data_IF_911504687801
#
_entry.id   IF_911504687801
#
_cell.length_a   1.000
_cell.length_b   1.000
_cell.length_c   1.000
_cell.angle_alpha   90.00
_cell.angle_beta   90.00
_cell.angle_gamma   90.00
#
_symmetry.space_group_name_H-M   'P 1'
#
loop_
_entity.id
_entity.type
_entity.pdbx_description
1 polymer ?
#
# COMPACT_ATOMS: atom_id res chain seq x y z
N UNK A 1 13.33 -4.35 0.77
CA UNK A 1 12.74 -3.87 1.71
C UNK A 1 12.13 -2.85 1.99
N UNK A 2 10.45 -3.03 1.64
CA UNK A 2 9.38 -1.96 1.33
C UNK A 2 9.47 -1.13 2.26
N UNK A 3 9.75 0.28 1.84
CA UNK A 3 9.66 1.79 2.62
C UNK A 3 8.51 2.34 2.34
N UNK A 4 6.81 2.32 2.95
CA UNK A 4 5.61 2.52 2.90
C UNK A 4 6.24 4.63 2.61
N UNK A 5 5.75 5.08 1.90
CA UNK A 5 6.10 6.71 1.90
C UNK A 5 4.49 6.83 2.58
N UNK A 6 4.91 8.66 3.37
CA UNK A 6 3.77 8.90 3.83
C UNK A 6 2.25 9.09 3.26
N UNK A 7 1.02 8.57 3.55
CA UNK A 7 -0.39 8.90 3.05
C UNK A 7 -0.55 10.42 1.89
N UNK A 8 -0.67 9.95 0.36
CA UNK A 8 -0.50 11.37 -0.36
C UNK A 8 -1.69 12.25 0.54
N UNK A 9 -3.15 11.89 0.53
CA UNK A 9 -4.29 12.53 1.07
C UNK A 9 -4.39 13.03 2.65
N UNK A 10 -3.65 12.57 3.16
CA UNK A 10 -3.67 12.79 4.75
C UNK A 10 -2.03 13.35 5.53
N UNK A 11 -1.39 12.65 4.58
CA UNK A 11 0.10 13.14 4.67
C UNK A 11 0.40 11.68 6.01
N UNK A 12 -0.51 10.85 6.81
CA UNK A 12 -0.33 10.62 7.87
C UNK A 12 0.93 9.27 7.51
N UNK A 13 1.38 8.63 8.74
CA UNK A 13 2.48 7.42 8.31
C UNK A 13 1.96 6.41 8.97
N UNK A 14 0.82 6.32 9.70
CA UNK A 14 -0.20 4.94 9.73
C UNK A 14 -0.12 4.29 8.70
N UNK A 15 0.67 3.76 7.42
CA UNK A 15 0.35 2.81 6.16
C UNK A 15 0.43 1.46 6.77
N UNK A 16 -0.31 1.01 6.04
CA UNK A 16 -0.72 -0.76 6.44
C UNK A 16 -0.55 -1.58 5.35
N UNK A 17 0.54 -2.73 5.13
CA UNK A 17 0.01 -3.62 4.24
C UNK A 17 -0.33 -4.52 4.23
N UNK A 18 -1.47 -4.84 3.71
CA UNK A 18 -2.44 -6.04 4.23
C UNK A 18 -2.34 -7.16 2.86
N UNK A 19 -2.37 -8.13 3.28
CA UNK A 19 -1.71 -9.54 2.23
C UNK A 19 -3.21 -10.23 2.21
N UNK A 20 -3.79 -10.73 1.41
CA UNK A 20 -4.67 -11.56 1.14
C UNK A 20 -4.44 -13.45 0.66
N UNK A 21 -4.51 -13.67 1.80
CA UNK A 21 -3.81 -15.50 1.61
C UNK A 21 -4.88 -16.58 1.65
N UNK A 22 -5.32 -17.50 0.70
CA UNK A 22 -6.39 -18.39 0.83
C UNK A 22 -5.10 -20.14 0.60
N UNK A 23 -5.42 -20.74 1.55
CA UNK A 23 -4.44 -21.83 1.98
C UNK A 23 -3.30 -21.66 2.22
N UNK A 24 -2.78 -20.54 2.81
CA UNK A 24 -1.19 -20.80 2.62
C UNK A 24 -0.69 -19.67 1.46
N UNK A 25 -1.55 -19.47 0.25
CA UNK A 25 -0.98 -19.01 -0.75
C UNK A 25 -1.30 -17.69 -1.03
N UNK A 26 -0.93 -17.05 -1.44
CA UNK A 26 -0.62 -15.17 -1.52
C UNK A 26 -1.74 -15.34 -2.81
N UNK A 27 -2.89 -14.52 -2.33
CA UNK A 27 -3.99 -14.39 -3.80
C UNK A 27 -3.53 -12.28 -3.79
N UNK A 28 -2.99 -11.76 -2.90
CA UNK A 28 -2.84 -10.36 -3.38
C UNK A 28 -2.53 -9.58 -1.97
N UNK A 29 -2.34 -8.62 -2.45
CA UNK A 29 -2.22 -7.64 -1.20
C UNK A 29 -2.66 -6.01 -1.85
N UNK A 30 -2.89 -5.01 -0.47
CA UNK A 30 -2.99 -3.88 -0.75
C UNK A 30 -2.38 -3.00 0.29
N UNK A 31 -2.53 -1.38 0.12
CA UNK A 31 -2.45 -0.80 1.29
C UNK A 31 -2.93 0.12 1.69
N UNK A 32 -3.09 0.35 3.03
CA UNK A 32 -4.41 1.00 3.49
C UNK A 32 -3.72 1.88 4.07
N UNK A 33 -4.30 3.01 4.65
CA UNK A 33 -3.86 4.42 5.34
C UNK A 33 -4.85 4.47 6.62
N UNK A 34 -4.20 3.71 7.92
CA UNK A 34 -4.78 3.82 9.02
C UNK A 34 -5.45 5.06 9.02
N UNK A 35 -5.37 6.10 9.32
CA UNK A 35 -5.81 7.66 9.37
C UNK A 35 -7.13 7.67 8.35
N UNK A 36 -6.95 7.71 7.32
CA UNK A 36 -8.27 8.95 6.21
C UNK A 36 -8.63 7.64 6.25
N UNK A 37 -8.18 6.23 6.07
CA UNK A 37 -8.86 5.19 5.31
C UNK A 37 -8.80 4.69 3.88
N UNK A 38 -7.93 5.89 3.24
CA UNK A 38 -7.55 5.59 1.62
C UNK A 38 -7.06 3.86 1.35
N UNK A 39 -7.52 3.75 0.49
CA UNK A 39 -6.66 2.15 0.09
C UNK A 39 -6.47 2.04 -1.18
N UNK A 40 -5.22 0.98 -1.57
CA UNK A 40 -5.13 1.10 -2.78
C UNK A 40 -6.04 -0.09 -3.63
N UNK A 41 -5.85 -0.40 -5.06
CA UNK A 41 -6.63 -1.69 -5.31
C UNK A 41 -5.89 -2.45 -4.81
N UNK A 42 -6.22 -4.25 -5.24
CA UNK A 42 -5.47 -5.33 -4.70
C UNK A 42 -4.53 -5.69 -6.28
N UNK A 43 -3.51 -5.78 -5.72
CA UNK A 43 -2.47 -6.38 -6.39
C UNK A 43 -2.15 -7.68 -6.88
N UNK A 44 -1.60 -8.40 -7.70
CA UNK A 44 -1.03 -9.94 -7.24
C UNK A 44 -0.16 -9.79 -6.54
N UNK A 45 0.83 -8.95 -6.38
CA UNK A 45 2.41 -8.73 -6.39
C UNK A 45 2.58 -7.94 -5.07
N UNK A 46 2.71 -8.21 -3.97
CA UNK A 46 3.27 -7.35 -3.51
C UNK A 46 3.76 -5.87 -3.27
N UNK A 47 5.03 -6.15 -4.23
CA UNK A 47 6.04 -5.22 -4.47
C UNK A 47 5.85 -4.14 -5.47
N UNK A 48 4.55 -4.81 -6.52
CA UNK A 48 3.80 -4.10 -7.06
C UNK A 48 3.14 -2.73 -6.78
N UNK A 49 2.16 -3.15 -5.36
CA UNK A 49 1.73 -2.31 -4.85
C UNK A 49 2.35 -1.18 -3.95
N UNK A 50 3.16 -2.06 -3.74
CA UNK A 50 4.63 -0.50 -3.11
C UNK A 50 4.98 0.28 -4.02
N UNK A 51 5.48 0.05 -4.97
CA UNK A 51 6.00 0.41 -6.06
C UNK A 51 4.74 2.04 -6.66
N UNK A 52 3.28 1.29 -6.84
CA UNK A 52 2.29 2.11 -6.99
C UNK A 52 1.98 3.39 -6.01
N UNK A 53 2.19 3.03 -4.78
CA UNK A 53 1.69 3.69 -3.39
C UNK A 53 3.18 4.88 -3.52
N UNK A 54 4.22 4.01 -3.58
CA UNK A 54 5.34 5.27 -3.23
C UNK A 54 5.29 6.23 -4.58
N UNK A 55 5.11 5.76 -5.79
CA UNK A 55 5.22 5.99 -7.26
C UNK A 55 4.26 7.67 -7.30
N UNK A 56 3.12 7.54 -6.41
CA UNK A 56 1.93 8.49 -6.17
C UNK A 56 2.64 9.51 -4.95
N UNK A 57 2.95 9.12 -3.95
CA UNK A 57 3.80 10.02 -3.41
C UNK A 57 4.88 10.45 -4.12
N UNK A 58 5.79 10.17 -4.47
CA UNK A 58 6.56 10.92 -5.25
C UNK A 58 6.21 12.09 -6.49
N UNK A 59 5.49 11.69 -7.13
CA UNK A 59 4.85 12.73 -8.13
C UNK A 59 4.46 14.63 -7.36
N UNK A 60 4.26 14.39 -6.20
CA UNK A 60 4.12 15.17 -5.00
C UNK A 60 5.43 16.00 -5.45
N UNK A 61 6.57 15.66 -5.29
CA UNK A 61 7.84 16.26 -5.50
C UNK A 61 8.47 16.69 -6.69
#
# INVERSE_FOLDING_TARGET
>A
MSDLKPCPFCGSRYINMNYIRENDVLEGAYVECANCGVSTRIYDDPDEVVEFWNRRSNAED
#
